data_IF_060374798686
#
_entry.id   IF_060374798686
#
_cell.length_a   1.000
_cell.length_b   1.000
_cell.length_c   1.000
_cell.angle_alpha   90.00
_cell.angle_beta   90.00
_cell.angle_gamma   90.00
#
_symmetry.space_group_name_H-M   'P 1'
#
loop_
_entity.id
_entity.type
_entity.pdbx_description
1 polymer ?
#
# COMPACT_ATOMS: atom_id res chain seq x y z
N UNK A 1 65.93 9.82 -21.49
CA UNK A 1 64.48 8.84 -20.92
C UNK A 1 63.74 9.41 -20.82
N UNK A 2 62.69 9.84 -21.26
CA UNK A 2 61.08 9.90 -20.90
C UNK A 2 60.31 9.31 -20.13
N UNK A 3 60.37 9.85 -19.18
CA UNK A 3 59.04 9.39 -17.93
C UNK A 3 57.83 9.77 -18.26
N UNK A 4 56.88 8.28 -18.99
CA UNK A 4 55.49 8.67 -19.09
C UNK A 4 54.69 9.12 -17.96
N UNK A 5 54.42 9.65 -17.45
CA UNK A 5 53.36 9.95 -16.41
C UNK A 5 52.12 9.60 -16.67
N UNK A 6 51.59 8.35 -16.42
CA UNK A 6 50.24 7.98 -16.80
C UNK A 6 49.75 8.25 -15.67
N UNK A 7 48.64 9.18 -16.11
CA UNK A 7 47.83 9.65 -15.39
C UNK A 7 46.12 9.43 -15.87
N UNK A 8 46.14 8.43 -14.24
CA UNK A 8 44.64 7.81 -14.15
C UNK A 8 43.47 8.60 -13.86
N UNK A 9 42.98 8.81 -14.84
CA UNK A 9 41.57 9.83 -14.37
C UNK A 9 40.49 8.52 -13.76
N UNK A 10 40.53 8.34 -12.73
CA UNK A 10 39.34 7.85 -11.73
C UNK A 10 38.17 8.26 -12.04
N UNK A 11 37.19 8.25 -13.13
CA UNK A 11 35.50 8.21 -12.98
C UNK A 11 34.91 8.55 -11.48
N UNK A 12 35.13 8.77 -11.14
CA UNK A 12 33.97 8.49 -9.66
C UNK A 12 33.01 8.59 -10.05
N UNK A 13 32.30 7.43 -10.40
CA UNK A 13 30.51 7.57 -11.00
C UNK A 13 30.21 7.59 -9.03
N UNK A 14 29.50 8.92 -9.12
CA UNK A 14 28.82 9.81 -7.95
C UNK A 14 27.45 8.57 -8.28
N UNK A 15 27.24 8.00 -7.41
CA UNK A 15 25.49 7.25 -7.45
C UNK A 15 25.12 8.40 -6.37
N UNK A 16 24.34 8.86 -7.18
CA UNK A 16 23.17 9.76 -6.45
C UNK A 16 22.34 8.84 -5.74
N UNK A 17 22.24 8.06 -4.73
CA UNK A 17 21.54 7.88 -4.13
C UNK A 17 20.60 8.81 -3.24
N UNK A 18 19.79 8.87 -4.19
CA UNK A 18 18.16 9.69 -4.10
C UNK A 18 17.45 9.40 -2.59
N UNK A 19 17.30 9.94 -1.64
CA UNK A 19 16.98 9.24 -1.01
C UNK A 19 15.39 9.44 -0.65
N UNK A 20 14.58 8.53 -0.45
CA UNK A 20 13.13 8.23 -0.48
C UNK A 20 12.35 9.08 0.21
N UNK A 21 11.56 10.22 -0.63
CA UNK A 21 10.64 10.69 0.40
C UNK A 21 9.80 10.58 1.35
N UNK A 22 9.76 11.05 2.36
CA UNK A 22 9.02 10.74 3.56
C UNK A 22 7.89 10.40 3.01
N UNK A 23 7.02 11.02 1.83
CA UNK A 23 5.82 10.51 1.70
C UNK A 23 5.65 9.16 1.11
N UNK A 24 6.45 8.90 0.76
CA UNK A 24 6.51 7.90 -0.32
C UNK A 24 7.22 5.95 0.12
N UNK A 25 7.37 6.61 1.99
CA UNK A 25 7.35 5.40 2.93
C UNK A 25 7.11 4.03 2.85
N UNK A 26 5.70 4.69 2.40
CA UNK A 26 4.05 3.35 2.61
C UNK A 26 4.22 2.86 1.15
N UNK A 27 4.59 3.27 0.11
CA UNK A 27 4.65 2.55 -0.84
C UNK A 27 5.49 0.87 -0.82
N UNK A 28 4.56 0.17 -1.66
CA UNK A 28 4.79 -1.16 -1.40
C UNK A 28 4.09 -2.00 -0.92
N UNK A 29 4.44 -3.41 -0.44
CA UNK A 29 3.11 -4.43 -0.57
C UNK A 29 3.25 -5.13 1.00
N UNK A 30 1.90 -4.93 1.69
CA UNK A 30 2.04 -5.40 3.16
C UNK A 30 0.66 -6.35 3.31
N UNK A 31 1.15 -7.20 4.34
CA UNK A 31 -0.04 -8.22 4.48
C UNK A 31 -0.74 -7.40 6.07
N UNK A 32 -2.20 -7.62 5.38
CA UNK A 32 -2.99 -7.18 6.58
C UNK A 32 -2.77 -7.82 7.85
N UNK A 33 -3.63 -7.46 8.94
CA UNK A 33 -3.01 -8.19 10.02
C UNK A 33 -3.61 -9.60 10.16
N UNK A 34 -5.19 -9.85 9.60
CA UNK A 34 -5.33 -11.04 10.08
C UNK A 34 -4.66 -12.39 8.78
N UNK A 35 -3.84 -11.63 8.04
CA UNK A 35 -2.68 -12.81 6.88
C UNK A 35 -3.51 -13.09 5.82
N UNK A 36 -4.69 -12.77 5.68
CA UNK A 36 -6.10 -13.13 4.39
C UNK A 36 -5.61 -12.54 3.06
N UNK A 37 -4.99 -11.03 3.20
CA UNK A 37 -5.01 -10.10 2.05
C UNK A 37 -2.91 -9.59 1.76
N UNK A 38 -2.41 -9.45 0.66
CA UNK A 38 -1.78 -9.00 0.45
C UNK A 38 -2.52 -7.64 0.03
N UNK A 39 -1.67 -6.10 -0.01
CA UNK A 39 -2.11 -4.35 -0.05
C UNK A 39 -1.14 -3.79 -0.94
N UNK A 40 -0.42 -3.62 -2.25
CA UNK A 40 0.34 -3.13 -2.32
C UNK A 40 -0.66 -1.88 -2.60
N UNK A 41 0.15 -0.77 -1.69
CA UNK A 41 0.04 0.95 -1.51
C UNK A 41 1.00 1.46 -2.77
N UNK A 42 0.38 2.60 -4.16
CA UNK A 42 1.04 2.74 -4.88
C UNK A 42 0.50 3.98 -4.93
N UNK A 43 1.45 5.46 -5.97
CA UNK A 43 1.04 6.52 -5.61
C UNK A 43 0.41 6.97 -7.08
N UNK A 44 -0.87 7.55 -7.30
CA UNK A 44 -1.40 8.03 -8.50
C UNK A 44 -1.46 9.43 -8.30
N UNK A 45 -1.02 10.58 -8.50
CA UNK A 45 -0.49 12.14 -8.85
C UNK A 45 0.14 12.19 -7.36
N UNK A 46 -0.56 12.73 -6.76
CA UNK A 46 -0.46 13.46 -5.16
C UNK A 46 -0.98 12.56 -4.19
N UNK A 47 -1.94 11.72 -4.57
CA UNK A 47 -2.18 10.47 -3.23
C UNK A 47 -1.64 9.30 -3.44
N UNK A 48 -2.32 7.75 -2.75
CA UNK A 48 -1.94 7.09 -1.96
C UNK A 48 -3.09 6.23 -2.13
N UNK A 49 -2.76 5.25 -2.99
CA UNK A 49 -3.82 3.92 -3.25
C UNK A 49 -3.54 2.46 -2.73
N UNK A 50 -4.22 1.57 -2.28
CA UNK A 50 -4.00 0.59 -2.39
C UNK A 50 -4.70 -0.42 -2.57
N UNK A 51 -4.31 -1.49 -3.39
CA UNK A 51 -4.89 -2.89 -4.09
C UNK A 51 -4.55 -3.88 -4.01
N UNK A 52 -5.92 -4.86 -3.83
CA UNK A 52 -5.65 -6.47 -3.93
C UNK A 52 -4.37 -7.04 -4.03
N UNK A 53 -3.74 -7.57 -3.92
CA UNK A 53 -2.35 -7.95 -4.74
C UNK A 53 -2.39 -9.62 -4.71
N UNK A 54 -3.09 -9.91 -3.55
CA UNK A 54 -2.73 -11.60 -3.11
C UNK A 54 -4.05 -11.69 -2.10
N UNK A 55 -4.83 -13.51 -2.37
CA UNK A 55 -5.86 -13.51 -1.08
C UNK A 55 -5.32 -15.43 -0.91
N UNK A 56 -5.32 -15.32 0.50
CA UNK A 56 -4.41 -16.26 0.81
C UNK A 56 -5.61 -17.66 0.26
N UNK A 57 -6.77 -17.54 0.49
CA UNK A 57 -7.65 -18.64 -0.02
C UNK A 57 -7.73 -19.23 -1.51
N UNK A 58 -6.72 -18.14 -2.64
CA UNK A 58 -6.42 -18.75 -3.14
C UNK A 58 -5.45 -19.37 -3.67
N UNK A 59 -4.53 -19.63 -2.24
CA UNK A 59 -3.26 -20.68 -2.58
C UNK A 59 -3.47 -21.81 -2.51
N UNK A 60 -4.94 -22.13 -1.54
CA UNK A 60 -5.20 -23.55 -1.41
C UNK A 60 -6.55 -24.12 -2.46
N UNK A 61 -6.77 -23.18 -3.18
CA UNK A 61 -7.91 -22.92 -4.49
C UNK A 61 -7.98 -22.55 -5.46
N UNK A 62 -6.77 -22.52 -6.68
CA UNK A 62 -6.59 -21.63 -7.58
C UNK A 62 -7.54 -21.45 -8.16
N UNK A 63 -8.71 -22.17 -8.34
CA UNK A 63 -10.49 -21.95 -8.81
C UNK A 63 -11.04 -20.69 -8.35
N UNK A 64 -10.83 -20.39 -7.18
CA UNK A 64 -11.48 -19.34 -6.12
C UNK A 64 -11.21 -18.04 -7.09
N UNK A 65 -12.26 -17.43 -7.25
CA UNK A 65 -11.96 -16.23 -7.84
C UNK A 65 -13.17 -14.92 -7.38
N UNK A 66 -13.00 -14.78 -6.17
CA UNK A 66 -13.84 -13.84 -4.86
C UNK A 66 -14.28 -12.81 -5.83
N UNK A 67 -15.62 -12.74 -5.36
CA UNK A 67 -16.42 -11.73 -5.96
C UNK A 67 -17.03 -10.49 -4.63
N UNK A 68 -17.27 -9.16 -5.12
CA UNK A 68 -17.57 -8.55 -4.05
C UNK A 68 -19.02 -8.47 -4.07
N UNK A 69 -19.12 -9.43 -3.60
CA UNK A 69 -21.23 -9.90 -3.50
C UNK A 69 -21.89 -8.96 -2.68
N UNK A 70 -20.98 -8.35 -1.41
CA UNK A 70 -21.84 -7.67 -0.34
C UNK A 70 -21.27 -6.03 -0.79
N UNK A 71 -21.41 -5.88 -2.08
CA UNK A 71 -21.27 -3.94 -2.77
C UNK A 71 -22.55 -3.82 -2.33
N UNK A 72 -22.76 -2.66 -1.50
CA UNK A 72 -24.08 -2.09 -1.69
C UNK A 72 -24.66 -1.39 -3.21
N UNK A 73 -23.80 -1.23 -3.83
CA UNK A 73 -24.10 -1.30 -5.23
C UNK A 73 -23.77 -2.57 -6.37
N UNK A 74 -24.92 -2.83 -6.30
CA UNK A 74 -25.64 -3.79 -7.42
C UNK A 74 -24.54 -4.40 -8.55
N UNK A 75 -24.32 -2.94 -9.15
CA UNK A 75 -23.31 -3.23 -10.12
C UNK A 75 -22.34 -3.76 -10.17
N UNK A 76 -21.69 -3.21 -8.82
CA UNK A 76 -19.94 -3.34 -8.69
C UNK A 76 -19.81 -5.27 -7.87
N UNK A 77 -21.17 -5.69 -7.91
CA UNK A 77 -20.81 -6.79 -6.77
C UNK A 77 -20.68 -8.20 -7.45
N UNK A 78 -20.22 -8.29 -9.26
CA UNK A 78 -19.57 -9.37 -10.14
C UNK A 78 -18.23 -8.93 -10.01
N UNK A 79 -17.52 -7.31 -9.85
CA UNK A 79 -16.48 -7.31 -9.96
C UNK A 79 -15.07 -8.27 -9.02
N UNK A 80 -14.13 -8.38 -9.51
CA UNK A 80 -12.86 -9.47 -9.03
C UNK A 80 -12.66 -8.30 -7.58
N UNK A 81 -12.40 -9.21 -6.17
CA UNK A 81 -11.55 -8.39 -5.33
C UNK A 81 -10.15 -8.72 -5.60
N UNK A 82 -9.40 -9.35 -6.30
CA UNK A 82 -8.46 -9.33 -6.56
C UNK A 82 -8.25 -8.55 -7.42
N UNK A 83 -6.96 -7.41 -7.61
CA UNK A 83 -6.78 -6.53 -8.32
C UNK A 83 -7.91 -5.14 -7.80
N UNK A 84 -8.76 -5.02 -7.01
CA UNK A 84 -9.49 -4.27 -6.28
C UNK A 84 -8.59 -2.89 -5.56
N UNK A 85 -9.16 -1.51 -5.90
CA UNK A 85 -8.37 -0.35 -4.89
C UNK A 85 -9.31 -0.75 -3.87
N UNK A 86 -8.77 -0.72 -3.33
CA UNK A 86 -9.86 -1.08 -0.91
C UNK A 86 -9.35 0.58 -0.22
N UNK A 87 -8.29 0.73 -0.69
CA UNK A 87 -7.84 2.30 -0.19
C UNK A 87 -7.76 3.01 -1.19
N UNK A 88 -8.28 4.17 -0.75
CA UNK A 88 -8.24 5.66 -2.28
C UNK A 88 -8.28 6.72 -1.41
N UNK A 89 -7.66 7.31 -2.01
CA UNK A 89 -7.65 9.29 -1.71
C UNK A 89 -6.57 9.76 -1.02
N UNK A 90 -5.85 8.79 0.20
CA UNK A 90 -5.08 9.18 0.49
C UNK A 90 -3.85 10.25 0.73
N UNK A 91 -4.09 11.28 1.54
CA UNK A 91 -3.34 12.21 1.48
C UNK A 91 -2.33 12.25 2.20
N UNK A 92 -0.96 13.32 2.14
CA UNK A 92 0.94 12.83 2.91
C UNK A 92 0.64 14.41 3.34
N UNK A 93 0.08 14.24 5.19
CA UNK A 93 0.86 15.66 5.77
C UNK A 93 1.40 15.35 7.37
N UNK A 94 2.52 15.62 7.58
CA UNK A 94 3.05 16.21 8.80
C UNK A 94 3.46 14.52 9.03
N UNK A 95 3.58 13.58 8.06
CA UNK A 95 4.12 12.27 9.02
C UNK A 95 2.98 11.65 8.70
N UNK A 96 1.96 11.41 8.25
CA UNK A 96 0.88 10.51 8.42
C UNK A 96 -0.04 11.02 7.14
N UNK A 97 -0.70 9.67 6.52
CA UNK A 97 -1.96 9.59 5.53
C UNK A 97 -2.99 9.41 5.82
N UNK A 98 -4.05 10.52 5.45
CA UNK A 98 -5.25 10.96 5.79
C UNK A 98 -6.08 11.31 4.92
N UNK A 99 -7.47 11.27 5.03
CA UNK A 99 -8.32 12.07 3.97
C UNK A 99 -8.54 11.07 2.79
N UNK A 100 -8.49 9.88 3.48
CA UNK A 100 -8.89 8.39 2.07
C UNK A 100 -10.06 7.51 2.68
N UNK A 101 -10.66 6.97 1.95
CA UNK A 101 -11.75 6.07 2.21
C UNK A 101 -11.02 4.39 2.02
N UNK A 102 -11.37 3.82 3.32
CA UNK A 102 -10.90 2.14 2.84
C UNK A 102 -12.28 1.61 2.53
N UNK A 103 -12.58 0.39 2.19
CA UNK A 103 -13.24 -0.32 1.75
C UNK A 103 -13.25 -2.00 2.41
N UNK A 104 -14.38 -2.18 2.79
CA UNK A 104 -14.06 -3.63 3.47
C UNK A 104 -15.61 -4.88 2.54
N UNK A 105 -14.66 -5.58 1.45
CA UNK A 105 -15.89 -6.20 0.78
C UNK A 105 -16.24 -7.34 1.30
N UNK A 106 -16.16 -7.70 2.45
CA UNK A 106 -16.66 -9.09 3.66
C UNK A 106 -18.08 -8.52 3.42
N UNK A 107 -17.36 -7.11 4.21
CA UNK A 107 -18.50 -6.32 5.19
C UNK A 107 -19.61 -5.44 3.95
N UNK A 108 -19.14 -5.06 2.81
CA UNK A 108 -20.05 -4.33 1.83
C UNK A 108 -19.94 -2.81 2.20
N UNK A 109 -18.80 -2.21 3.39
CA UNK A 109 -18.68 -1.25 4.01
C UNK A 109 -17.52 -0.39 3.32
N UNK A 110 -17.41 1.19 3.55
CA UNK A 110 -16.81 1.82 3.20
C UNK A 110 -16.53 2.87 4.72
N UNK A 111 -15.57 2.98 5.22
CA UNK A 111 -15.15 3.59 6.12
C UNK A 111 -14.12 5.05 5.90
N UNK A 112 -13.48 5.36 6.59
CA UNK A 112 -12.47 6.68 6.98
C UNK A 112 -11.29 5.87 6.97
N UNK A 113 -10.05 6.43 6.55
CA UNK A 113 -8.51 5.91 6.71
C UNK A 113 -7.87 6.65 7.05
N UNK A 114 -7.13 5.99 7.95
CA UNK A 114 -5.48 6.98 8.12
C UNK A 114 -4.65 5.90 8.30
N UNK A 115 -3.51 6.13 7.98
CA UNK A 115 -2.25 5.67 7.84
C UNK A 115 -1.22 6.43 8.67
N UNK A 116 -0.14 5.55 9.45
CA UNK A 116 0.87 5.49 10.29
C UNK A 116 2.18 4.54 10.18
N UNK A 117 3.21 5.34 9.60
CA UNK A 117 4.48 4.23 9.48
C UNK A 117 4.67 4.52 10.73
N UNK A 118 4.65 3.08 11.44
CA UNK A 118 5.58 2.92 13.09
C UNK A 118 7.34 3.14 12.78
N UNK A 119 8.02 3.03 14.15
CA UNK A 119 8.91 2.94 14.23
C UNK A 119 9.93 1.62 13.72
N UNK A 120 9.06 1.06 14.33
CA UNK A 120 9.16 -0.64 13.77
C UNK A 120 9.32 -0.98 12.27
N UNK A 121 8.89 -0.25 11.26
CA UNK A 121 8.23 -0.43 10.09
C UNK A 121 6.89 -1.03 9.58
N UNK A 122 6.12 -1.26 10.74
CA UNK A 122 4.83 -1.45 10.48
C UNK A 122 3.87 -0.24 10.24
N UNK A 123 2.92 -0.43 9.37
CA UNK A 123 1.98 0.42 9.21
C UNK A 123 0.70 -0.13 10.03
N UNK A 124 -0.01 1.29 11.05
CA UNK A 124 -0.95 0.81 11.43
C UNK A 124 -2.09 1.78 10.43
N UNK A 125 -3.27 1.02 10.40
CA UNK A 125 -4.37 1.49 9.82
C UNK A 125 -5.10 1.81 10.65
N UNK A 126 -5.93 3.24 10.66
CA UNK A 126 -7.16 3.41 11.07
C UNK A 126 -8.15 3.52 10.42
N UNK A 127 -9.51 2.91 10.79
CA UNK A 127 -10.45 2.80 10.24
C UNK A 127 -11.22 3.71 11.09
N UNK A 128 -12.01 4.62 10.63
CA UNK A 128 -13.01 5.11 11.40
C UNK A 128 -14.69 5.41 10.58
N UNK A 129 -15.64 4.89 11.53
CA UNK A 129 -17.27 4.80 10.55
C UNK A 129 -18.05 5.16 11.63
N UNK A 130 -19.01 6.50 12.09
CA UNK A 130 -20.07 6.48 12.81
C UNK A 130 -19.90 6.61 14.36
N UNK A 131 -18.49 7.17 14.34
CA UNK A 131 -17.97 7.50 15.73
C UNK A 131 -17.24 6.21 16.43
N UNK A 132 -17.15 5.15 15.71
CA UNK A 132 -16.34 4.03 15.92
C UNK A 132 -15.35 4.11 15.37
N UNK A 133 -13.76 3.79 16.27
CA UNK A 133 -12.49 3.41 15.33
C UNK A 133 -12.23 2.37 15.54
N UNK A 134 -11.49 1.31 14.41
CA UNK A 134 -11.05 0.38 14.91
C UNK A 134 -9.48 0.51 14.41
N UNK A 135 -8.66 -0.03 14.89
CA UNK A 135 -7.27 -0.10 14.36
C UNK A 135 -6.68 -1.61 13.87
N UNK A 136 -5.55 -1.68 13.06
CA UNK A 136 -5.36 -2.42 12.44
C UNK A 136 -3.71 -2.84 11.97
N UNK A 137 -2.73 -3.55 12.67
CA UNK A 137 -1.37 -3.31 12.15
C UNK A 137 -1.11 -4.14 10.93
N UNK A 138 -0.28 -3.73 10.01
CA UNK A 138 -0.23 -4.58 8.63
C UNK A 138 1.32 -5.02 8.53
N UNK A 139 1.88 -5.56 8.27
CA UNK A 139 3.49 -6.21 8.04
C UNK A 139 3.95 -5.61 6.36
N UNK A 140 5.02 -5.23 6.63
CA UNK A 140 6.16 -4.85 5.01
C UNK A 140 6.32 -6.35 4.87
N UNK A 141 6.03 -7.06 3.04
CA UNK A 141 6.59 -7.73 2.18
C UNK A 141 7.47 -7.48 1.37
#
# INVERSE_FOLDING_TARGET
>A
MKHLVLLLLTLGFLNNIQAQKPSDKIIGIWLNEDKTNKIEIYKTNDTYSGKVVWISEMESNPNLHPKDKNNPNPQLRSRSILGMDIITGMQYSNGKWANGTIYAPKKGMYADCKLELLSNGQLKIIVSKSGFTKTQIWTRK
#
